data_IF_703308201772
#
_entry.id   IF_703308201772
#
_cell.length_a   1.000
_cell.length_b   1.000
_cell.length_c   1.000
_cell.angle_alpha   90.00
_cell.angle_beta   90.00
_cell.angle_gamma   90.00
#
_symmetry.space_group_name_H-M   'P 1'
#
loop_
_entity.id
_entity.type
_entity.pdbx_description
1 polymer ?
#
# COMPACT_ATOMS: atom_id res chain seq x y z
N UNK A 1 -0.14 4.76 8.08
CA UNK A 1 -0.61 3.25 8.00
C UNK A 1 -2.19 3.75 8.99
N UNK A 2 -3.41 3.04 7.83
CA UNK A 2 -4.79 3.31 8.34
C UNK A 2 -5.52 1.63 8.91
N UNK A 3 -6.27 1.84 9.62
CA UNK A 3 -7.07 0.33 9.63
C UNK A 3 -7.53 -0.48 8.96
N UNK A 4 -8.71 -1.35 9.11
CA UNK A 4 -9.34 -1.68 8.60
C UNK A 4 -10.64 -1.07 7.60
N UNK A 5 -10.88 -0.22 8.31
CA UNK A 5 -11.84 1.39 7.25
C UNK A 5 -13.40 0.43 6.82
N UNK A 6 -13.65 0.02 8.09
CA UNK A 6 -15.09 -1.17 7.58
C UNK A 6 -16.50 0.07 7.69
N UNK A 7 -16.09 1.03 8.24
CA UNK A 7 -17.15 1.96 8.54
C UNK A 7 -17.56 2.21 6.93
N UNK A 8 -16.45 2.73 6.19
CA UNK A 8 -16.46 3.46 4.65
C UNK A 8 -16.37 2.44 3.62
N UNK A 9 -16.22 1.28 4.01
CA UNK A 9 -16.38 -0.04 2.65
C UNK A 9 -16.63 0.08 1.46
N UNK A 10 -16.67 -0.07 0.29
CA UNK A 10 -17.66 0.19 -0.78
C UNK A 10 -18.62 1.57 -1.00
N UNK A 11 -17.84 2.64 -0.31
CA UNK A 11 -18.49 4.06 -0.46
C UNK A 11 -17.43 5.01 -1.88
N UNK A 12 -16.08 4.37 -1.97
CA UNK A 12 -15.36 4.46 -2.93
C UNK A 12 -14.68 6.23 -2.36
N UNK A 13 -14.86 6.17 -1.45
CA UNK A 13 -13.87 7.26 -0.02
C UNK A 13 -12.57 6.78 0.50
N UNK A 14 -12.13 6.04 0.46
CA UNK A 14 -10.88 5.87 1.18
C UNK A 14 -10.05 6.16 0.09
N UNK A 15 -8.81 7.24 1.06
CA UNK A 15 -7.43 7.19 0.73
C UNK A 15 -6.68 5.93 0.38
N UNK A 16 -6.13 6.05 -0.57
CA UNK A 16 -5.50 4.44 -1.47
C UNK A 16 -3.87 5.16 -0.86
N UNK A 17 -3.36 6.23 -0.67
CA UNK A 17 -2.10 6.61 -1.17
C UNK A 17 -1.24 6.17 -0.27
N UNK A 18 -1.33 5.54 1.47
CA UNK A 18 -0.41 4.79 2.01
C UNK A 18 -0.26 3.01 1.56
N UNK A 19 -1.24 2.82 0.83
CA UNK A 19 -0.83 1.63 -0.15
C UNK A 19 -0.20 1.51 -1.29
N UNK A 20 -0.42 2.50 -1.94
CA UNK A 20 0.21 2.81 -2.92
C UNK A 20 2.05 2.96 -3.10
N UNK A 21 2.19 3.75 -2.00
CA UNK A 21 3.40 3.80 -0.85
C UNK A 21 4.22 2.69 -0.81
N UNK A 22 3.19 1.81 0.23
CA UNK A 22 3.80 0.64 0.78
C UNK A 22 4.19 -0.48 -0.58
N UNK A 23 3.28 -0.21 -1.91
CA UNK A 23 3.51 -1.37 -2.66
C UNK A 23 4.69 -1.19 -3.34
N UNK A 24 4.90 0.49 -3.81
CA UNK A 24 6.18 0.95 -4.25
C UNK A 24 7.49 0.79 -3.65
N UNK A 25 7.27 0.84 -2.13
CA UNK A 25 8.51 0.08 -1.49
C UNK A 25 9.07 -1.26 -1.59
N UNK A 26 7.40 -1.77 -1.41
CA UNK A 26 7.91 -3.10 -1.54
C UNK A 26 8.72 -3.63 -3.05
N UNK A 27 8.22 -2.89 -4.27
CA UNK A 27 9.01 -3.15 -4.94
C UNK A 27 10.16 -2.81 -5.27
N UNK A 28 11.18 -1.50 -4.31
CA UNK A 28 12.01 -1.12 -4.68
C UNK A 28 12.68 -2.76 -4.05
N UNK A 29 12.49 -2.57 -2.97
CA UNK A 29 12.91 -3.82 -1.91
C UNK A 29 13.27 -5.19 -2.92
N UNK A 30 12.25 -6.00 -3.41
CA UNK A 30 12.08 -6.52 -4.40
C UNK A 30 13.33 -6.73 -4.98
N UNK A 31 13.50 -5.62 -6.22
CA UNK A 31 14.50 -5.41 -7.19
C UNK A 31 15.81 -5.37 -6.55
N UNK A 32 15.74 -4.34 -5.25
CA UNK A 32 17.20 -4.17 -4.38
C UNK A 32 17.80 -5.80 -4.17
N UNK A 33 17.18 -7.25 -3.76
CA UNK A 33 17.34 -7.94 -3.54
C UNK A 33 18.08 -8.89 -4.65
N UNK A 34 17.69 -8.72 -5.91
CA UNK A 34 17.58 -9.37 -7.02
C UNK A 34 19.45 -9.17 -7.38
N UNK A 35 20.00 -8.39 -6.62
CA UNK A 35 21.53 -8.08 -7.19
C UNK A 35 22.20 -9.24 -6.29
N UNK A 36 22.67 -10.30 -5.92
CA UNK A 36 23.51 -10.94 -5.28
C UNK A 36 23.52 -12.30 -6.13
#
# INVERSE_FOLDING_TARGET
DHGTAFDIAGQGIANPTSMIEALKLAYQLAHKQAAV
#
